data_IF_603251508578
#
_entry.id   IF_603251508578
#
_cell.length_a   1.000
_cell.length_b   1.000
_cell.length_c   1.000
_cell.angle_alpha   90.00
_cell.angle_beta   90.00
_cell.angle_gamma   90.00
#
_symmetry.space_group_name_H-M   'P 1'
#
loop_
_entity.id
_entity.type
_entity.pdbx_description
1 polymer ?
#
# COMPACT_ATOMS: atom_id res chain seq x y z
N UNK A 1 -19.69 14.84 -35.13
CA UNK A 1 -19.61 14.50 -33.76
C UNK A 1 -19.10 15.44 -32.81
N UNK A 2 -19.61 15.79 -31.92
CA UNK A 2 -19.10 16.97 -31.07
C UNK A 2 -18.30 16.21 -29.95
N UNK A 3 -17.21 17.27 -29.82
CA UNK A 3 -16.12 16.99 -28.74
C UNK A 3 -16.78 17.11 -27.13
N UNK A 4 -16.71 16.17 -26.29
CA UNK A 4 -16.81 16.79 -24.96
C UNK A 4 -15.94 16.96 -24.61
N UNK A 5 -16.18 17.95 -23.24
CA UNK A 5 -15.07 18.69 -22.63
C UNK A 5 -14.13 17.83 -21.84
N UNK A 6 -12.68 17.86 -21.85
CA UNK A 6 -12.09 17.01 -20.48
C UNK A 6 -11.85 17.60 -19.62
N UNK A 7 -12.17 19.05 -19.27
CA UNK A 7 -11.35 19.53 -18.50
C UNK A 7 -12.10 21.51 -18.94
N UNK A 8 -11.78 21.99 -18.25
CA UNK A 8 -12.29 23.62 -18.30
C UNK A 8 -11.15 24.24 -18.38
N UNK A 9 -9.72 24.26 -18.74
CA UNK A 9 -8.41 23.83 -19.16
C UNK A 9 -8.41 25.67 -19.67
N UNK A 10 -9.00 25.62 -20.70
CA UNK A 10 -8.80 26.99 -21.47
C UNK A 10 -9.66 28.03 -20.85
N UNK A 11 -10.87 28.03 -20.37
CA UNK A 11 -11.32 28.84 -19.50
C UNK A 11 -10.78 29.42 -18.16
N UNK A 12 -10.44 28.53 -17.17
CA UNK A 12 -9.33 28.88 -16.11
C UNK A 12 -8.05 29.59 -16.32
N UNK A 13 -7.13 29.38 -17.56
CA UNK A 13 -6.12 29.54 -17.79
C UNK A 13 -6.21 30.87 -18.23
N UNK A 14 -7.42 31.26 -19.39
CA UNK A 14 -8.00 32.52 -19.62
C UNK A 14 -8.14 33.62 -18.43
N UNK A 15 -8.81 33.22 -17.58
CA UNK A 15 -9.14 34.05 -16.27
C UNK A 15 -7.77 34.07 -15.70
N UNK A 16 -7.09 33.62 -15.27
CA UNK A 16 -5.68 33.14 -14.56
C UNK A 16 -5.05 34.91 -15.30
N UNK A 17 -4.86 34.29 -16.56
CA UNK A 17 -3.80 35.33 -17.77
C UNK A 17 -4.66 37.05 -17.48
N UNK A 18 -5.96 36.55 -17.23
CA UNK A 18 -6.84 38.45 -17.01
C UNK A 18 -6.63 39.03 -15.65
N UNK A 19 -5.96 38.39 -14.90
CA UNK A 19 -5.13 38.77 -13.59
C UNK A 19 -6.40 38.00 -12.27
N UNK A 20 -7.11 37.06 -12.59
CA UNK A 20 -8.21 36.42 -11.49
C UNK A 20 -7.12 35.47 -10.84
N UNK A 21 -6.97 35.51 -9.07
CA UNK A 21 -6.30 35.55 -8.15
C UNK A 21 -7.21 34.18 -8.29
N UNK A 22 -7.78 33.73 -7.81
CA UNK A 22 -8.86 32.49 -7.72
C UNK A 22 -9.99 32.21 -8.09
N UNK A 23 -9.48 30.63 -9.17
CA UNK A 23 -11.01 30.40 -9.45
C UNK A 23 -11.17 28.61 -9.09
N UNK A 24 -12.65 28.64 -9.23
CA UNK A 24 -13.19 27.36 -9.04
C UNK A 24 -14.38 26.94 -10.14
N UNK A 25 -14.49 26.16 -10.35
CA UNK A 25 -16.07 25.38 -11.21
C UNK A 25 -16.13 23.70 -10.29
N UNK A 26 -17.56 24.01 -10.57
CA UNK A 26 -18.30 22.54 -10.69
C UNK A 26 -18.46 22.30 -11.50
N UNK A 27 -17.62 20.98 -12.61
CA UNK A 27 -17.89 20.84 -13.74
C UNK A 27 -17.98 19.53 -14.50
N UNK A 28 -18.59 19.19 -15.41
CA UNK A 28 -18.63 17.52 -16.04
C UNK A 28 -17.30 17.61 -16.42
N UNK A 29 -16.85 16.65 -16.54
CA UNK A 29 -15.92 15.78 -17.44
C UNK A 29 -16.61 14.84 -18.31
N UNK A 30 -15.57 14.52 -19.44
CA UNK A 30 -15.78 13.59 -19.82
C UNK A 30 -13.84 12.68 -20.50
N UNK A 31 -13.80 12.13 -20.37
CA UNK A 31 -12.85 11.21 -20.76
C UNK A 31 -13.31 9.39 -21.25
N UNK A 32 -12.78 9.73 -22.49
CA UNK A 32 -12.85 8.20 -23.34
C UNK A 32 -11.14 7.15 -22.65
N UNK A 33 -11.11 6.92 -21.20
CA UNK A 33 -10.45 5.81 -20.46
C UNK A 33 -10.74 4.68 -20.00
N UNK A 34 -9.57 3.42 -19.67
CA UNK A 34 -10.20 2.16 -19.53
C UNK A 34 -11.17 1.81 -18.07
N UNK A 35 -12.08 2.27 -17.73
CA UNK A 35 -13.12 1.55 -16.66
C UNK A 35 -11.97 0.73 -15.80
N UNK A 36 -12.19 1.33 -14.80
CA UNK A 36 -11.85 0.66 -13.31
C UNK A 36 -12.29 1.00 -12.25
N UNK A 37 -12.65 0.58 -10.93
CA UNK A 37 -13.48 0.43 -10.13
C UNK A 37 -14.20 1.84 -9.38
N UNK A 38 -13.10 2.89 -9.67
CA UNK A 38 -13.24 4.29 -9.26
C UNK A 38 -13.00 5.40 -10.56
N UNK A 39 -13.20 4.91 -11.67
CA UNK A 39 -13.50 5.62 -13.30
C UNK A 39 -14.25 5.36 -14.00
N UNK A 40 -14.57 6.92 -13.92
CA UNK A 40 -15.94 6.75 -15.20
C UNK A 40 -16.03 7.89 -16.14
N UNK A 41 -16.20 6.87 -17.32
CA UNK A 41 -16.25 8.07 -18.69
C UNK A 41 -17.11 9.03 -18.16
N UNK A 42 -17.69 9.47 -17.56
CA UNK A 42 -18.54 10.74 -17.60
C UNK A 42 -18.43 10.87 -15.82
N UNK A 43 -17.91 12.04 -15.67
CA UNK A 43 -17.09 12.27 -14.05
C UNK A 43 -17.37 13.96 -13.62
N UNK A 44 -18.00 14.61 -12.10
CA UNK A 44 -18.21 15.92 -12.45
C UNK A 44 -16.18 16.13 -11.34
N UNK A 45 -15.99 17.17 -11.31
CA UNK A 45 -14.73 17.78 -11.07
C UNK A 45 -14.74 19.17 -10.31
N UNK A 46 -14.65 19.22 -9.18
CA UNK A 46 -14.09 20.30 -7.99
C UNK A 46 -12.71 20.93 -8.57
N UNK A 47 -13.02 21.58 -9.97
CA UNK A 47 -11.93 22.19 -10.80
C UNK A 47 -11.47 23.42 -10.16
N UNK A 48 -10.14 24.19 -9.60
CA UNK A 48 -9.81 24.70 -8.65
C UNK A 48 -8.15 25.35 -9.67
N UNK A 49 -8.25 26.83 -9.43
CA UNK A 49 -6.63 27.08 -9.85
C UNK A 49 -6.52 28.34 -9.31
N UNK A 50 -5.06 28.39 -8.52
CA UNK A 50 -4.94 29.51 -7.86
C UNK A 50 -3.62 30.35 -8.37
N UNK A 51 -3.14 31.67 -8.63
CA UNK A 51 -1.97 32.38 -8.41
C UNK A 51 -1.70 32.86 -7.31
N UNK A 52 -0.27 32.68 -7.61
CA UNK A 52 0.70 33.64 -6.75
C UNK A 52 0.64 32.64 -5.32
N UNK A 53 0.56 31.04 -5.17
CA UNK A 53 0.75 30.27 -4.03
C UNK A 53 1.70 29.14 -4.16
N UNK A 54 2.18 28.74 -2.90
CA UNK A 54 3.01 27.83 -2.86
C UNK A 54 2.61 26.66 -2.87
N UNK A 55 3.28 25.12 -2.88
CA UNK A 55 2.92 23.70 -2.80
C UNK A 55 1.98 23.77 -1.26
N UNK A 56 2.54 24.03 0.14
CA UNK A 56 1.84 24.32 1.14
C UNK A 56 0.97 24.93 0.79
N UNK A 57 0.51 25.63 0.18
CA UNK A 57 -0.65 26.99 0.36
C UNK A 57 -1.63 25.90 -0.30
N UNK A 58 -1.13 24.95 -1.47
CA UNK A 58 -2.15 24.04 -2.35
C UNK A 58 -2.69 23.21 -1.18
N UNK A 59 -1.45 22.58 -0.43
CA UNK A 59 -1.73 21.04 0.40
C UNK A 59 -2.71 21.87 1.74
N UNK A 60 -2.30 22.76 2.40
CA UNK A 60 -3.32 23.63 3.58
C UNK A 60 -4.85 23.56 3.04
N UNK A 61 -4.75 24.71 1.84
CA UNK A 61 -6.46 24.80 1.21
C UNK A 61 -6.93 23.38 1.06
N UNK A 62 -6.77 22.69 0.31
CA UNK A 62 -7.38 21.32 -0.16
C UNK A 62 -7.38 20.40 1.02
N UNK A 63 -6.14 20.35 2.14
CA UNK A 63 -6.63 20.06 3.60
C UNK A 63 -7.97 20.18 4.38
N UNK A 64 -7.72 21.52 4.78
CA UNK A 64 -8.88 22.01 5.01
C UNK A 64 -9.96 21.86 4.34
N UNK A 65 -10.59 21.53 3.29
CA UNK A 65 -11.49 21.49 2.02
C UNK A 65 -11.69 20.04 2.51
N UNK A 66 -11.11 19.13 2.36
CA UNK A 66 -11.12 17.62 2.58
C UNK A 66 -11.89 17.32 4.16
N UNK A 67 -11.15 17.94 5.23
CA UNK A 67 -11.54 17.92 6.80
C UNK A 67 -12.78 18.35 6.90
N UNK A 68 -13.73 20.23 6.21
CA UNK A 68 -14.44 20.03 6.10
C UNK A 68 -15.54 19.11 5.76
N UNK A 69 -15.77 18.61 4.42
CA UNK A 69 -16.24 17.75 3.38
C UNK A 69 -16.63 16.22 4.40
N UNK A 70 -15.34 15.70 5.44
CA UNK A 70 -15.50 14.46 6.55
C UNK A 70 -16.65 15.14 7.49
N UNK A 71 -16.17 16.04 7.63
CA UNK A 71 -17.07 16.89 9.20
C UNK A 71 -18.02 17.15 8.29
N UNK A 72 -18.88 17.76 7.41
CA UNK A 72 -20.01 18.08 7.14
C UNK A 72 -20.79 16.75 6.79
N UNK A 73 -20.60 16.06 5.91
CA UNK A 73 -21.33 14.62 5.31
C UNK A 73 -21.45 13.13 6.14
N UNK A 74 -19.99 12.98 6.67
CA UNK A 74 -19.55 11.91 7.52
C UNK A 74 -19.72 12.17 8.62
N UNK A 75 -19.63 13.32 9.36
CA UNK A 75 -19.56 14.18 10.60
C UNK A 75 -18.22 13.17 11.59
N UNK A 76 -17.09 13.15 10.64
CA UNK A 76 -15.73 12.46 11.42
C UNK A 76 -15.28 13.80 10.96
N UNK A 77 -14.36 13.96 12.47
CA UNK A 77 -13.35 15.34 12.55
C UNK A 77 -12.23 14.87 11.95
N UNK A 78 -11.51 15.48 11.11
CA UNK A 78 -10.42 15.01 11.00
C UNK A 78 -9.61 16.29 11.25
N UNK A 79 -8.12 16.13 12.48
CA UNK A 79 -7.58 16.97 13.25
C UNK A 79 -6.15 17.01 12.50
N UNK A 80 -5.82 15.87 11.28
CA UNK A 80 -4.33 16.47 11.03
C UNK A 80 -4.12 14.93 9.73
N UNK A 81 -4.12 16.06 8.54
CA UNK A 81 -3.79 14.75 7.39
C UNK A 81 -2.48 14.97 7.41
N UNK A 82 -1.69 13.24 7.52
CA UNK A 82 -0.26 13.23 7.75
C UNK A 82 0.31 13.09 6.17
N UNK A 83 1.54 13.87 6.68
CA UNK A 83 2.73 13.29 5.17
C UNK A 83 3.59 12.84 5.12
N UNK A 84 3.43 11.88 4.00
CA UNK A 84 4.53 10.57 3.98
C UNK A 84 5.77 11.44 2.54
N UNK A 85 7.12 10.57 3.05
CA UNK A 85 7.61 10.86 1.54
C UNK A 85 7.40 9.84 1.00
N UNK A 86 7.71 9.60 -0.99
CA UNK A 86 7.64 8.51 -1.54
C UNK A 86 8.19 7.72 -1.30
N UNK A 87 9.60 8.08 -1.25
CA UNK A 87 10.36 6.81 -0.74
C UNK A 87 10.27 6.11 0.41
N UNK A 88 9.19 6.25 1.59
CA UNK A 88 9.25 5.93 2.48
C UNK A 88 7.74 5.21 2.68
N UNK A 89 6.87 5.37 1.73
CA UNK A 89 5.76 5.17 0.78
C UNK A 89 6.01 3.69 0.55
N UNK A 90 6.88 3.72 -0.21
CA UNK A 90 7.10 2.78 -1.39
C UNK A 90 8.08 1.63 -0.41
N UNK A 91 8.93 2.01 0.26
CA UNK A 91 10.08 1.26 0.88
C UNK A 91 9.18 0.14 1.82
N UNK A 92 8.23 1.23 2.66
CA UNK A 92 7.17 0.56 3.56
C UNK A 92 5.85 -0.35 3.40
N UNK A 93 4.95 -0.04 2.38
CA UNK A 93 4.32 -0.29 1.82
C UNK A 93 4.23 -0.92 0.66
N UNK A 94 5.09 -0.46 0.08
CA UNK A 94 4.89 -1.23 -1.64
C UNK A 94 4.00 0.04 -2.73
N UNK A 95 3.67 0.75 -2.08
CA UNK A 95 2.71 1.61 -3.02
C UNK A 95 2.63 3.52 -2.74
N UNK A 96 2.06 3.94 -3.22
CA UNK A 96 1.90 5.57 -3.48
C UNK A 96 0.54 5.89 -2.72
N UNK A 97 -0.16 5.36 -2.09
CA UNK A 97 -1.39 5.41 -1.74
C UNK A 97 -1.26 4.25 -0.73
N UNK A 98 -0.52 4.27 0.48
CA UNK A 98 -1.09 3.26 1.25
C UNK A 98 -1.74 3.04 2.72
N UNK A 99 -2.73 2.09 2.90
CA UNK A 99 -3.37 2.01 3.46
C UNK A 99 -2.78 2.11 5.38
N UNK A 100 -3.40 3.45 6.24
CA UNK A 100 -2.09 3.72 7.24
C UNK A 100 -3.45 3.48 8.51
N UNK A 101 -4.60 2.37 7.94
CA UNK A 101 -5.69 2.27 9.23
C UNK A 101 -4.88 1.26 9.66
N UNK A 102 -4.00 0.85 9.23
CA UNK A 102 -3.31 -0.31 10.21
C UNK A 102 -1.52 -0.64 9.89
N UNK A 103 -0.71 -1.03 11.10
CA UNK A 103 0.34 -1.30 11.07
C UNK A 103 1.11 -2.31 9.98
N UNK A 104 1.82 -3.00 9.93
CA UNK A 104 2.51 -4.38 9.05
C UNK A 104 3.13 -3.54 8.00
N UNK A 105 4.86 -2.93 8.30
CA UNK A 105 5.39 -2.17 7.76
C UNK A 105 5.98 -3.63 6.92
N UNK A 106 6.88 -3.37 5.50
CA UNK A 106 7.71 -4.52 5.51
C UNK A 106 9.14 -4.23 5.80
N UNK A 107 9.85 -4.90 5.97
CA UNK A 107 11.04 -5.60 6.33
C UNK A 107 11.86 -5.87 5.11
N UNK A 108 12.90 -5.42 4.83
CA UNK A 108 13.92 -6.03 4.09
C UNK A 108 14.82 -6.52 4.68
N UNK A 109 14.55 -8.13 4.63
CA UNK A 109 15.70 -9.19 5.50
C UNK A 109 16.86 -9.85 4.44
N UNK A 110 16.83 -8.98 3.11
CA UNK A 110 18.12 -9.59 2.08
C UNK A 110 19.48 -10.03 2.53
N UNK A 111 20.14 -8.42 3.34
CA UNK A 111 21.06 -9.14 3.83
C UNK A 111 21.06 -10.16 5.00
N UNK A 112 20.50 -10.27 5.48
CA UNK A 112 20.19 -11.51 6.50
C UNK A 112 20.38 -13.18 5.67
N UNK A 113 19.35 -12.93 4.23
CA UNK A 113 18.90 -14.26 3.83
C UNK A 113 19.94 -14.76 2.70
N UNK A 114 20.01 -13.89 2.33
CA UNK A 114 20.93 -14.55 0.99
C UNK A 114 22.34 -15.11 1.38
N UNK A 115 22.94 -16.11 0.30
CA UNK A 115 23.92 -16.15 0.51
C UNK A 115 24.02 -17.29 1.77
N UNK A 116 22.84 -18.05 1.72
CA UNK A 116 22.74 -19.03 2.69
C UNK A 116 22.12 -20.41 1.94
N UNK A 117 22.32 -20.66 0.70
CA UNK A 117 22.36 -21.47 0.21
C UNK A 117 20.37 -22.24 -0.51
N UNK A 118 19.73 -20.95 -0.26
CA UNK A 118 18.35 -21.11 -0.74
C UNK A 118 18.08 -20.65 -1.40
N UNK A 119 18.14 -21.23 -3.12
CA UNK A 119 18.34 -20.34 -4.33
C UNK A 119 17.20 -19.44 -4.77
N UNK A 120 15.69 -19.55 -4.19
CA UNK A 120 14.82 -18.52 -4.60
C UNK A 120 15.01 -17.37 -3.72
N UNK A 121 16.25 -17.27 -2.69
CA UNK A 121 16.44 -15.99 -2.32
C UNK A 121 17.98 -15.54 -2.73
N UNK A 122 18.52 -16.23 -2.93
CA UNK A 122 20.08 -15.96 -3.62
C UNK A 122 20.02 -15.61 -5.35
N UNK A 123 19.14 -15.90 -5.60
CA UNK A 123 18.93 -15.45 -6.93
C UNK A 123 17.90 -14.15 -6.85
N UNK A 124 17.38 -13.64 -5.93
CA UNK A 124 16.54 -12.71 -5.82
C UNK A 124 17.14 -11.12 -5.46
N UNK A 125 16.06 -10.17 -6.34
CA UNK A 125 17.22 -8.89 -5.93
C UNK A 125 16.58 -8.30 -4.56
N UNK A 126 15.73 -8.11 -3.83
CA UNK A 126 14.62 -7.90 -2.86
C UNK A 126 14.37 -8.96 -2.13
N UNK A 127 14.36 -9.40 -0.69
CA UNK A 127 13.57 -10.30 0.02
C UNK A 127 12.64 -9.07 1.18
N UNK A 128 11.43 -9.58 0.72
CA UNK A 128 10.89 -8.32 1.78
C UNK A 128 10.08 -9.12 2.80
N UNK A 129 9.56 -8.66 4.08
CA UNK A 129 9.10 -9.48 4.86
C UNK A 129 7.64 -8.68 5.83
N UNK A 130 6.87 -9.45 6.01
CA UNK A 130 5.67 -8.62 6.93
C UNK A 130 5.69 -9.71 7.57
N UNK A 131 5.14 -8.51 9.29
CA UNK A 131 5.16 -9.49 10.27
C UNK A 131 3.11 -9.45 11.03
N UNK A 132 2.56 -10.78 10.78
CA UNK A 132 0.81 -10.49 11.25
C UNK A 132 0.93 -11.14 12.63
N UNK A 133 0.53 -10.04 13.15
CA UNK A 133 0.38 -10.55 14.75
C UNK A 133 -0.93 -11.50 15.17
N UNK A 134 -0.62 -12.70 15.88
CA UNK A 134 -1.15 -13.60 16.60
C UNK A 134 -1.56 -14.64 15.49
N UNK A 135 -0.93 -14.61 13.73
CA UNK A 135 -1.26 -15.61 12.92
C UNK A 135 -0.40 -17.20 12.99
N UNK A 136 0.10 -17.38 14.27
CA UNK A 136 0.92 -18.37 13.88
C UNK A 136 0.55 -20.03 13.55
N UNK A 137 -0.82 -20.01 14.24
CA UNK A 137 -2.17 -21.37 14.32
C UNK A 137 -2.50 -21.24 13.26
N UNK A 138 -2.52 -20.32 11.72
CA UNK A 138 -3.03 -20.84 10.41
C UNK A 138 -2.45 -21.83 9.98
N UNK A 139 -3.70 -22.71 9.96
CA UNK A 139 -3.08 -24.03 9.03
C UNK A 139 -2.68 -23.97 7.86
N UNK A 140 -2.14 -25.16 7.34
CA UNK A 140 -1.63 -25.40 5.81
C UNK A 140 -2.87 -24.99 5.23
N UNK A 141 -3.93 -25.25 4.97
CA UNK A 141 -4.62 -24.64 4.04
C UNK A 141 -4.52 -23.03 4.00
N UNK A 142 -4.98 -22.26 5.38
CA UNK A 142 -4.81 -20.97 4.93
C UNK A 142 -3.48 -20.81 4.43
N UNK A 143 -2.23 -21.06 4.67
CA UNK A 143 -1.00 -21.09 4.07
C UNK A 143 -0.60 -21.23 2.33
N UNK A 144 -1.34 -22.37 2.02
CA UNK A 144 -1.55 -22.42 0.61
C UNK A 144 -2.59 -21.21 0.27
N UNK A 145 -3.60 -21.30 0.36
CA UNK A 145 -4.56 -20.45 0.02
C UNK A 145 -3.60 -18.79 -0.28
N UNK A 146 -2.94 -18.52 0.57
CA UNK A 146 -2.09 -17.02 0.27
C UNK A 146 -1.07 -17.63 -0.03
N UNK A 147 -0.35 -18.50 -0.36
CA UNK A 147 0.87 -18.75 -1.85
C UNK A 147 -0.14 -18.65 -3.00
N UNK A 148 -1.32 -19.37 -3.09
CA UNK A 148 -2.11 -19.55 -4.12
C UNK A 148 -2.80 -17.80 -4.81
N UNK A 149 -2.70 -17.28 -3.66
CA UNK A 149 -3.46 -15.30 -3.84
C UNK A 149 -1.84 -14.92 -4.42
N UNK A 150 -0.38 -15.24 -4.10
CA UNK A 150 0.84 -14.51 -4.27
C UNK A 150 1.04 -14.99 -5.91
N UNK A 151 0.40 -16.11 -6.47
CA UNK A 151 0.98 -16.66 -7.84
C UNK A 151 -0.11 -16.05 -8.43
N UNK A 152 -1.11 -15.57 -8.16
CA UNK A 152 -2.05 -15.40 -9.39
C UNK A 152 -1.30 -13.94 -10.30
N UNK A 153 -1.48 -14.23 -11.35
CA UNK A 153 -0.81 -13.42 -12.63
C UNK A 153 -0.81 -12.35 -12.28
N UNK A 154 -1.40 -11.84 -11.48
CA UNK A 154 -1.95 -9.92 -11.43
C UNK A 154 -1.00 -10.04 -10.29
N UNK A 155 -0.50 -10.84 -9.75
CA UNK A 155 0.52 -10.77 -8.43
C UNK A 155 1.63 -10.68 -8.64
N UNK A 156 1.72 -11.86 -9.14
CA UNK A 156 2.75 -12.17 -10.20
C UNK A 156 4.28 -12.79 -8.80
N UNK A 157 4.06 -13.29 -7.78
CA UNK A 157 4.89 -13.57 -6.90
C UNK A 157 5.15 -14.94 -7.51
N UNK A 158 6.43 -15.34 -7.36
CA UNK A 158 6.79 -16.99 -7.76
C UNK A 158 6.20 -18.18 -6.41
N UNK A 159 6.11 -17.92 -5.35
CA UNK A 159 5.89 -18.30 -4.01
C UNK A 159 5.76 -17.50 -2.64
N UNK A 160 5.31 -18.23 -1.52
CA UNK A 160 5.50 -17.44 -0.52
C UNK A 160 6.31 -18.48 0.52
N UNK A 161 7.13 -17.70 1.46
CA UNK A 161 7.71 -18.44 2.47
C UNK A 161 7.02 -17.94 3.91
N UNK A 162 6.77 -18.55 4.80
CA UNK A 162 6.99 -18.22 6.21
C UNK A 162 7.60 -18.78 6.85
N UNK A 163 7.37 -18.26 8.19
CA UNK A 163 7.45 -18.41 9.64
C UNK A 163 6.50 -18.12 10.82
N UNK A 164 6.74 -19.58 11.69
CA UNK A 164 5.87 -19.02 12.40
C UNK A 164 6.42 -19.13 13.76
N UNK A 165 6.30 -18.20 14.41
CA UNK A 165 6.91 -18.15 16.20
C UNK A 165 5.37 -18.69 17.12
N UNK A 166 6.31 -20.04 17.55
CA UNK A 166 5.22 -20.41 18.35
C UNK A 166 5.27 -20.01 19.68
N UNK A 167 4.30 -20.42 20.22
CA UNK A 167 4.15 -20.14 21.63
C UNK A 167 5.10 -20.73 22.77
N UNK A 168 5.35 -21.73 22.51
CA UNK A 168 6.82 -22.08 23.10
C UNK A 168 7.90 -21.35 22.85
N UNK A 169 8.01 -20.62 21.63
CA UNK A 169 9.24 -19.81 21.19
C UNK A 169 10.09 -20.34 20.06
N UNK A 170 10.06 -21.64 19.77
CA UNK A 170 10.09 -22.22 19.04
C UNK A 170 9.50 -21.81 17.50
N UNK A 171 10.53 -21.79 16.19
CA UNK A 171 10.07 -21.37 14.98
C UNK A 171 10.03 -22.70 14.10
N UNK A 172 8.73 -22.43 13.56
CA UNK A 172 8.80 -23.35 12.37
C UNK A 172 8.57 -22.71 11.05
N UNK A 173 9.00 -22.87 10.13
CA UNK A 173 9.86 -22.39 8.56
C UNK A 173 9.05 -23.49 7.63
N UNK A 174 8.51 -22.65 6.16
CA UNK A 174 8.55 -23.83 4.84
C UNK A 174 10.23 -23.81 4.73
N UNK A 175 11.06 -23.28 5.05
CA UNK A 175 12.47 -23.31 4.50
C UNK A 175 13.66 -23.78 5.66
N UNK A 176 12.92 -24.44 7.02
CA UNK A 176 13.71 -24.87 7.97
C UNK A 176 15.24 -25.73 7.62
N UNK A 177 15.09 -25.82 6.18
CA UNK A 177 16.31 -26.73 6.07
C UNK A 177 17.44 -26.36 5.73
N UNK A 178 17.05 -24.92 4.76
CA UNK A 178 17.75 -23.88 4.78
C UNK A 178 18.87 -23.07 5.98
N UNK A 179 17.83 -22.67 6.79
CA UNK A 179 17.87 -21.78 7.75
C UNK A 179 18.16 -22.55 9.49
N UNK A 180 19.15 -22.13 10.36
CA UNK A 180 19.16 -22.17 11.44
C UNK A 180 18.27 -21.48 12.24
N UNK A 181 18.18 -22.03 13.48
CA UNK A 181 17.55 -22.13 14.39
C UNK A 181 17.83 -19.94 14.96
N UNK A 182 19.16 -20.00 14.53
CA UNK A 182 19.73 -19.00 15.13
C UNK A 182 19.22 -17.75 14.18
N UNK A 183 19.31 -17.93 12.51
CA UNK A 183 18.99 -17.52 11.44
C UNK A 183 17.60 -16.93 11.68
N UNK A 184 16.89 -18.21 11.65
CA UNK A 184 15.62 -17.67 11.96
C UNK A 184 15.06 -16.50 13.08
N UNK A 185 15.91 -16.62 14.41
CA UNK A 185 15.50 -15.72 15.34
C UNK A 185 16.26 -14.06 14.60
N UNK A 186 17.15 -13.85 14.18
CA UNK A 186 17.50 -12.71 13.58
C UNK A 186 16.60 -12.28 12.61
N UNK A 187 15.87 -12.99 11.64
CA UNK A 187 14.24 -12.75 11.10
C UNK A 187 13.29 -12.00 11.53
N UNK A 188 13.13 -13.13 13.05
CA UNK A 188 11.96 -12.56 13.98
C UNK A 188 12.35 -11.31 14.74
N UNK A 189 13.42 -10.92 15.15
CA UNK A 189 13.91 -9.67 15.63
C UNK A 189 13.73 -8.69 14.65
N UNK A 190 13.85 -8.87 13.13
CA UNK A 190 14.03 -7.97 12.38
C UNK A 190 12.83 -7.26 12.40
N UNK A 191 11.60 -8.39 12.12
CA UNK A 191 10.42 -8.16 12.37
C UNK A 191 9.27 -8.04 13.37
N UNK A 192 10.36 -7.42 14.45
CA UNK A 192 9.76 -7.15 15.62
C UNK A 192 8.62 -8.44 16.10
N UNK A 193 8.71 -9.89 15.57
CA UNK A 193 7.18 -10.51 15.79
C UNK A 193 7.84 -11.00 17.24
N UNK A 194 6.48 -11.41 17.45
CA UNK A 194 6.51 -12.22 19.10
C UNK A 194 5.90 -13.37 19.12
N UNK A 195 6.11 -14.17 20.29
CA UNK A 195 4.99 -15.29 20.18
C UNK A 195 3.68 -15.22 19.81
N UNK A 196 3.43 -16.22 18.73
CA UNK A 196 2.55 -16.47 18.38
C UNK A 196 1.69 -15.65 16.91
N UNK A 197 2.95 -15.03 16.52
CA UNK A 197 2.84 -14.11 14.86
C UNK A 197 3.43 -15.09 13.86
N UNK A 198 2.78 -14.94 13.05
CA UNK A 198 3.05 -15.16 11.83
C UNK A 198 3.92 -14.33 10.71
N UNK A 199 4.90 -14.29 10.49
CA UNK A 199 5.70 -13.80 9.45
C UNK A 199 5.52 -14.10 8.12
N UNK A 200 5.34 -13.32 6.86
CA UNK A 200 5.27 -13.77 5.75
C UNK A 200 6.36 -12.91 4.68
N UNK A 201 6.99 -13.99 3.61
CA UNK A 201 7.99 -13.30 2.94
C UNK A 201 7.98 -13.92 1.39
N UNK A 202 8.32 -12.76 0.67
CA UNK A 202 7.98 -12.55 -0.82
C UNK A 202 9.83 -12.21 -1.38
N UNK A 203 10.04 -12.68 -2.32
CA UNK A 203 11.11 -13.17 -3.11
C UNK A 203 11.47 -12.76 -4.14
N UNK A 204 12.23 -11.62 -4.85
CA UNK A 204 12.16 -11.78 -6.54
C UNK A 204 12.93 -10.41 -7.05
N UNK A 205 12.56 -10.04 -8.36
CA UNK A 205 12.19 -8.76 -8.69
C UNK A 205 12.00 -7.81 -7.46
N UNK A 206 12.87 -6.88 -7.86
CA UNK A 206 12.82 -5.37 -6.80
C UNK A 206 10.89 -4.87 -6.98
N UNK A 207 10.69 -4.35 -8.14
CA UNK A 207 8.92 -3.56 -8.31
C UNK A 207 8.40 -4.60 -8.31
N UNK A 208 8.36 -5.89 -8.56
CA UNK A 208 7.24 -7.09 -8.69
C UNK A 208 6.86 -7.14 -7.51
N UNK A 209 7.98 -7.53 -6.55
CA UNK A 209 7.94 -7.85 -4.78
C UNK A 209 7.36 -6.72 -4.51
N UNK A 210 7.79 -5.78 -4.02
CA UNK A 210 7.05 -4.73 -3.68
C UNK A 210 5.38 -4.69 -3.90
N UNK A 211 4.53 -4.63 -5.34
CA UNK A 211 3.83 -4.40 -5.49
C UNK A 211 2.92 -5.96 -5.02
N UNK A 212 3.65 -7.05 -5.30
CA UNK A 212 3.07 -8.31 -4.86
C UNK A 212 3.14 -8.28 -3.11
N UNK A 213 3.83 -7.82 -1.85
CA UNK A 213 3.73 -7.28 -0.87
C UNK A 213 2.69 -6.59 -0.39
N UNK A 214 2.54 -5.53 -1.55
CA UNK A 214 1.53 -4.70 -0.77
C UNK A 214 0.05 -5.17 -1.30
N UNK A 215 -0.38 -6.06 -2.10
CA UNK A 215 -1.56 -6.75 -2.37
C UNK A 215 -1.63 -7.90 -0.91
N UNK A 216 -0.79 -8.83 -0.91
CA UNK A 216 -0.63 -9.76 0.18
C UNK A 216 -0.81 -8.42 1.97
N UNK A 217 -0.19 -7.51 2.15
CA UNK A 217 -0.58 -6.70 3.15
C UNK A 217 -2.05 -6.63 3.03
N UNK A 218 -2.34 -5.95 2.12
CA UNK A 218 -3.98 -5.43 2.28
C UNK A 218 -4.78 -6.69 2.65
N UNK A 219 -4.47 -8.10 1.32
CA UNK A 219 -5.44 -9.02 1.66
C UNK A 219 -5.06 -9.27 3.16
N UNK A 220 -4.14 -9.34 4.28
CA UNK A 220 -3.76 -9.90 5.09
C UNK A 220 -5.39 -9.01 6.54
N UNK A 221 -4.70 -7.06 6.12
CA UNK A 221 -5.80 -6.22 6.92
C UNK A 221 -7.12 -7.13 6.70
N UNK A 222 -7.43 -6.93 5.73
CA UNK A 222 -8.98 -7.42 4.93
C UNK A 222 -9.53 -8.85 6.10
N UNK A 223 -8.65 -9.77 6.05
CA UNK A 223 -9.00 -11.58 6.90
C UNK A 223 -9.00 -10.97 8.19
N UNK A 224 -8.31 -9.94 8.82
CA UNK A 224 -7.55 -9.78 10.49
C UNK A 224 -9.12 -8.49 10.48
N UNK A 225 -10.06 -7.90 9.65
CA UNK A 225 -10.85 -6.84 10.15
C UNK A 225 -9.84 -5.87 10.30
N UNK A 226 -8.85 -5.40 9.91
CA UNK A 226 -8.14 -4.22 10.21
C UNK A 226 -8.42 -2.78 9.10
N UNK A 227 -8.98 -3.20 8.35
CA UNK A 227 -9.51 -2.46 7.37
C UNK A 227 -11.14 -2.14 7.08
N UNK A 228 -11.63 -1.87 8.51
CA UNK A 228 -13.17 -1.38 8.56
C UNK A 228 -13.45 0.19 7.57
N UNK A 229 -14.57 -0.54 6.65
CA UNK A 229 -14.91 0.59 5.77
C UNK A 229 -15.59 1.77 6.17
N UNK A 230 -15.89 1.96 7.59
CA UNK A 230 -16.58 2.77 8.35
C UNK A 230 -15.20 3.78 9.40
N UNK A 231 -14.33 3.19 9.45
CA UNK A 231 -12.75 3.77 10.04
C UNK A 231 -11.93 4.58 9.20
#
# INVERSE_FOLDING_TARGET
YYALPQSPQTFKQLLMVSGYDKYYQLVKCFRDEDLRADRQPEFTQIDCEMSFVSREDILKNFGKLIAHLFKKVLKIDIEDIPTMQYEDAIKYYGSDKPDLRFDMKFNDISSIVQGNGFKVFDDSEVILSINVDGCSNYSRKDLDELTDFVKRPQIGSKGLVYIKCNEDGSFKSSVDKFFSQEKLNEIVKKNNAKKNDLILILAGERSQTFSAMSSLRILMGDKLGLRDPLN
#
